data_IF_065910588019
#
_entry.id   IF_065910588019
#
_cell.length_a   1.000
_cell.length_b   1.000
_cell.length_c   1.000
_cell.angle_alpha   90.00
_cell.angle_beta   90.00
_cell.angle_gamma   90.00
#
_symmetry.space_group_name_H-M   'P 1'
#
loop_
_entity.id
_entity.type
_entity.pdbx_description
1 polymer ?
#
# COMPACT_ATOMS: atom_id res chain seq x y z
N UNK A 1 -6.75 -16.98 16.59
CA UNK A 1 -6.21 -16.52 15.43
C UNK A 1 -5.96 -17.81 14.33
N UNK A 2 -4.88 -18.54 14.50
CA UNK A 2 -4.64 -19.82 13.94
C UNK A 2 -5.26 -20.03 12.88
N UNK A 3 -6.86 -20.63 13.09
CA UNK A 3 -8.23 -20.55 12.35
C UNK A 3 -8.68 -19.44 11.44
N UNK A 4 -8.03 -18.59 11.58
CA UNK A 4 -8.20 -16.88 10.74
C UNK A 4 -7.67 -17.52 9.66
N UNK A 5 -6.25 -17.71 10.14
CA UNK A 5 -5.45 -17.49 8.82
C UNK A 5 -5.15 -18.84 8.55
N UNK A 6 -5.91 -20.28 8.67
CA UNK A 6 -5.31 -21.54 8.22
C UNK A 6 -4.14 -21.66 8.63
N UNK A 7 -3.70 -21.47 9.51
CA UNK A 7 -2.83 -22.15 10.49
C UNK A 7 -2.68 -23.26 11.03
N UNK A 8 -4.10 -23.14 11.30
CA UNK A 8 -4.15 -24.74 12.30
C UNK A 8 -4.59 -25.59 11.52
N UNK A 9 -4.54 -25.55 10.05
CA UNK A 9 -4.29 -26.55 9.25
C UNK A 9 -3.04 -26.94 8.28
N UNK A 10 -2.68 -28.16 8.70
CA UNK A 10 -1.28 -28.38 7.96
C UNK A 10 -1.16 -27.69 6.72
N UNK A 11 -1.93 -27.62 6.08
CA UNK A 11 -2.34 -27.26 4.67
C UNK A 11 -2.08 -26.10 3.88
N UNK A 12 -1.63 -25.04 4.65
CA UNK A 12 -1.01 -23.61 4.38
C UNK A 12 0.36 -23.57 3.50
N UNK A 13 1.22 -24.77 3.41
CA UNK A 13 2.39 -25.02 3.30
C UNK A 13 2.22 -26.30 2.70
N UNK A 14 1.74 -26.73 1.99
CA UNK A 14 1.75 -27.95 0.86
C UNK A 14 2.25 -27.04 -0.18
N UNK A 15 3.58 -27.28 -0.71
CA UNK A 15 4.36 -27.33 -1.81
C UNK A 15 3.95 -28.67 -2.50
N UNK A 16 3.86 -28.76 -3.43
CA UNK A 16 3.68 -30.09 -4.27
C UNK A 16 5.15 -30.58 -4.61
N UNK A 17 5.58 -31.24 -3.56
CA UNK A 17 6.27 -32.17 -3.73
C UNK A 17 6.73 -32.84 -5.28
N UNK A 18 7.04 -32.32 -6.07
CA UNK A 18 7.00 -33.53 -7.42
C UNK A 18 8.46 -33.90 -7.52
N UNK A 19 9.45 -33.99 -6.59
CA UNK A 19 10.55 -35.00 -6.68
C UNK A 19 10.83 -35.48 -5.09
N UNK A 20 11.45 -36.86 -5.05
CA UNK A 20 11.51 -37.16 -4.06
C UNK A 20 13.23 -37.25 -3.85
N UNK A 21 13.24 -36.26 -2.79
CA UNK A 21 14.52 -36.23 -2.17
C UNK A 21 14.68 -36.36 -0.75
N UNK A 22 14.98 -37.51 0.13
CA UNK A 22 15.03 -37.22 1.88
C UNK A 22 15.60 -36.52 2.57
N UNK A 23 16.52 -35.37 1.41
CA UNK A 23 17.32 -34.24 2.27
C UNK A 23 16.20 -33.31 2.59
N UNK A 24 15.34 -32.86 1.29
CA UNK A 24 14.18 -32.08 0.84
C UNK A 24 13.53 -31.86 2.42
N UNK A 25 12.86 -33.01 3.06
CA UNK A 25 12.33 -33.01 4.05
C UNK A 25 12.53 -32.70 5.04
N UNK A 26 13.81 -33.20 5.47
CA UNK A 26 14.57 -32.72 6.59
C UNK A 26 14.48 -30.80 7.07
N UNK A 27 14.87 -30.54 5.82
CA UNK A 27 15.19 -28.96 5.74
C UNK A 27 14.23 -28.35 5.73
N UNK A 28 13.02 -28.96 5.29
CA UNK A 28 11.01 -28.25 5.09
C UNK A 28 11.09 -28.20 6.66
N UNK A 29 10.96 -29.69 7.36
CA UNK A 29 10.32 -29.45 8.82
C UNK A 29 11.88 -28.53 10.10
N UNK A 30 12.63 -28.46 9.46
CA UNK A 30 13.46 -27.60 10.46
C UNK A 30 13.08 -26.09 10.18
N UNK A 31 12.65 -25.72 8.78
CA UNK A 31 12.05 -24.76 8.57
C UNK A 31 10.59 -24.47 9.09
N UNK A 32 9.82 -25.30 8.66
CA UNK A 32 8.39 -25.37 10.11
C UNK A 32 8.60 -25.37 11.53
N UNK A 33 9.81 -26.02 12.18
CA UNK A 33 10.05 -25.97 13.22
C UNK A 33 10.40 -24.57 13.45
N UNK A 34 10.90 -23.82 12.85
CA UNK A 34 11.87 -22.07 13.28
C UNK A 34 10.95 -21.17 12.75
N UNK A 35 9.96 -22.01 11.70
CA UNK A 35 8.39 -20.43 11.55
C UNK A 35 7.66 -21.00 12.41
N UNK A 36 7.41 -21.96 13.27
CA UNK A 36 6.45 -22.24 14.43
C UNK A 36 6.98 -21.30 15.42
N UNK A 37 8.47 -21.71 15.89
CA UNK A 37 9.11 -20.92 17.02
C UNK A 37 9.04 -19.69 16.80
N UNK A 38 8.98 -18.92 15.86
CA UNK A 38 8.80 -17.32 15.22
C UNK A 38 7.32 -17.48 15.67
N UNK A 39 6.39 -17.64 15.67
CA UNK A 39 5.17 -17.54 15.46
C UNK A 39 4.70 -18.20 16.81
N UNK A 40 4.98 -18.95 17.47
CA UNK A 40 5.18 -19.51 18.94
C UNK A 40 6.18 -18.70 20.31
N UNK A 41 7.39 -18.45 19.66
CA UNK A 41 7.43 -17.50 20.47
C UNK A 41 7.36 -16.01 20.90
N UNK A 42 7.04 -15.13 21.92
CA UNK A 42 6.78 -14.61 22.39
C UNK A 42 7.64 -13.64 21.65
N UNK A 43 7.15 -12.38 20.92
CA UNK A 43 8.67 -11.76 20.14
C UNK A 43 8.96 -10.70 21.43
N UNK A 44 10.35 -10.65 21.66
CA UNK A 44 10.38 -9.47 22.92
C UNK A 44 10.29 -8.36 22.31
N UNK A 45 8.82 -8.07 21.91
CA UNK A 45 8.55 -6.48 21.28
C UNK A 45 8.53 -5.65 22.59
N UNK A 46 8.81 -4.17 22.53
CA UNK A 46 8.77 -3.10 23.19
C UNK A 46 7.06 -3.12 23.02
N UNK A 47 6.42 -3.18 24.88
CA UNK A 47 4.84 -2.88 25.16
C UNK A 47 3.99 -1.97 24.38
N UNK A 48 4.88 -1.06 24.24
CA UNK A 48 4.47 -0.27 23.27
C UNK A 48 3.77 -0.07 21.76
N UNK A 49 4.24 -1.06 21.10
CA UNK A 49 4.39 -1.89 19.74
C UNK A 49 3.18 -2.12 19.36
N UNK A 50 2.30 -1.68 18.63
CA UNK A 50 0.65 -2.13 18.05
C UNK A 50 0.68 -4.16 18.12
N UNK A 51 2.08 -4.50 17.60
CA UNK A 51 1.58 -6.14 17.46
C UNK A 51 1.78 -6.34 19.15
N UNK A 52 2.57 -5.82 19.74
CA UNK A 52 2.32 -6.34 21.19
C UNK A 52 0.93 -6.47 22.05
N UNK A 53 -0.02 -5.56 21.63
CA UNK A 53 -1.67 -4.66 21.64
C UNK A 53 -2.11 -5.56 21.31
N UNK A 54 -2.19 -6.08 20.05
CA UNK A 54 -3.03 -6.55 19.10
C UNK A 54 -2.84 -8.17 19.49
N UNK A 55 -1.29 -8.73 19.88
CA UNK A 55 -1.26 -9.86 20.19
C UNK A 55 -1.58 -10.50 21.50
N UNK A 56 -1.99 -9.49 22.53
CA UNK A 56 -2.63 -9.45 23.74
C UNK A 56 -3.82 -9.71 24.04
N UNK A 57 -5.00 -9.75 23.29
CA UNK A 57 -6.16 -9.03 23.15
C UNK A 57 -6.61 -10.01 21.97
N UNK A 58 -7.94 -11.11 22.21
CA UNK A 58 -8.95 -11.76 21.66
C UNK A 58 -9.62 -11.14 21.28
N UNK A 59 -9.98 -9.86 21.58
CA UNK A 59 -10.96 -9.08 21.08
C UNK A 59 -10.90 -7.85 20.07
N UNK A 60 -11.53 -7.18 19.51
CA UNK A 60 -11.72 -5.91 18.47
C UNK A 60 -11.16 -4.73 19.46
N UNK A 61 -9.93 -4.29 19.57
CA UNK A 61 -10.19 -3.07 20.57
C UNK A 61 -10.53 -2.05 19.82
N UNK A 62 -10.76 -1.43 18.80
CA UNK A 62 -11.69 -0.89 17.99
C UNK A 62 -12.34 -1.31 16.51
N UNK A 63 -13.71 -0.92 16.04
CA UNK A 63 -14.13 -1.06 15.30
C UNK A 63 -14.66 -0.09 14.94
N UNK A 64 -14.30 0.62 13.82
CA UNK A 64 -15.00 1.62 12.95
C UNK A 64 -15.64 1.42 11.99
N UNK A 65 -17.05 1.87 11.88
CA UNK A 65 -17.70 2.41 10.54
C UNK A 65 -17.48 3.22 9.91
N UNK A 66 -17.44 2.30 8.42
CA UNK A 66 -17.16 3.30 7.07
C UNK A 66 -18.25 2.83 6.05
N UNK A 67 -19.36 3.79 6.43
CA UNK A 67 -20.22 3.50 5.30
C UNK A 67 -19.67 4.32 3.48
N UNK A 68 -19.59 3.19 2.52
CA UNK A 68 -19.51 3.92 1.46
C UNK A 68 -17.41 3.29 1.14
N UNK A 69 -17.12 2.63 1.48
CA UNK A 69 -16.07 1.87 1.75
C UNK A 69 -15.89 1.33 0.01
N UNK A 70 -15.11 1.53 -0.50
CA UNK A 70 -15.15 0.67 -2.05
C UNK A 70 -14.98 -0.85 -2.05
N UNK A 71 -15.69 -1.31 -2.85
CA UNK A 71 -16.07 -2.54 -2.58
C UNK A 71 -14.83 -3.56 -3.36
N UNK A 72 -14.25 -2.35 -4.47
CA UNK A 72 -13.04 -2.88 -5.33
C UNK A 72 -11.93 -4.09 -4.36
N UNK A 73 -11.71 -4.99 -4.90
CA UNK A 73 -10.34 -5.81 -3.72
C UNK A 73 -9.15 -4.66 -4.35
N UNK A 74 -9.21 -4.14 -5.50
CA UNK A 74 -7.75 -3.55 -6.00
C UNK A 74 -8.18 -1.78 -5.30
N UNK A 75 -8.77 -1.29 -4.56
CA UNK A 75 -8.54 -0.09 -3.97
C UNK A 75 -7.88 -0.56 -2.48
N UNK A 76 -7.20 0.58 -3.03
CA UNK A 76 -6.71 0.90 -1.31
C UNK A 76 -7.50 2.06 -0.43
N UNK A 77 -8.65 1.84 0.39
CA UNK A 77 -9.48 2.95 0.81
C UNK A 77 -9.27 3.01 2.36
N UNK A 78 -7.72 2.58 2.36
CA UNK A 78 -7.13 2.77 3.99
C UNK A 78 -5.77 3.25 4.47
N UNK A 79 -5.35 3.77 5.08
CA UNK A 79 -3.76 4.53 5.23
C UNK A 79 -3.49 4.52 6.40
N UNK A 80 -2.43 4.10 7.13
CA UNK A 80 -2.00 4.30 8.16
C UNK A 80 -0.88 5.50 8.26
N UNK A 81 -0.69 6.61 9.05
CA UNK A 81 0.37 7.16 9.39
C UNK A 81 1.64 6.84 10.10
N UNK A 82 2.66 7.52 10.10
CA UNK A 82 4.12 6.79 11.25
C UNK A 82 3.72 7.66 12.03
N UNK A 83 2.89 8.54 12.69
CA UNK A 83 2.09 9.28 14.09
C UNK A 83 0.92 9.01 14.44
N UNK A 84 0.53 7.35 13.96
CA UNK A 84 -0.39 6.81 14.63
C UNK A 84 -2.22 6.85 14.40
N UNK A 85 -1.95 7.79 13.19
CA UNK A 85 -3.42 8.18 12.47
C UNK A 85 -3.98 7.34 11.20
N UNK A 86 -4.95 6.66 11.46
CA UNK A 86 -5.20 6.19 10.61
C UNK A 86 -6.44 7.08 9.22
N UNK A 87 -6.45 7.24 8.08
CA UNK A 87 -7.32 7.95 7.06
C UNK A 87 -8.22 6.32 6.55
N UNK A 88 -9.81 6.75 6.33
CA UNK A 88 -10.34 5.80 6.04
C UNK A 88 -11.01 6.77 4.19
N UNK A 89 -11.03 6.30 3.17
CA UNK A 89 -11.60 6.75 2.12
C UNK A 89 -12.96 6.13 2.11
N UNK A 90 -14.32 7.00 2.05
CA UNK A 90 -15.28 6.51 2.55
C UNK A 90 -16.39 7.30 1.49
N UNK A 91 -15.68 6.90 0.13
CA UNK A 91 -16.72 7.02 -1.45
C UNK A 91 -16.63 8.58 -1.55
N UNK A 92 -16.62 9.63 -1.45
CA UNK A 92 -16.52 10.51 -1.47
C UNK A 92 -15.54 11.99 -0.01
N UNK A 93 -15.52 11.21 0.59
CA UNK A 93 -15.33 11.42 2.24
C UNK A 93 -14.20 10.77 2.31
N UNK A 94 -13.57 11.52 3.23
CA UNK A 94 -12.11 10.92 4.13
C UNK A 94 -12.40 11.11 5.17
N UNK A 95 -12.48 10.38 6.13
CA UNK A 95 -12.08 10.00 7.58
C UNK A 95 -10.65 9.52 7.97
N UNK A 96 -10.38 10.35 9.05
CA UNK A 96 -9.28 10.25 10.19
C UNK A 96 -9.40 9.98 11.78
N UNK A 97 -8.54 9.16 12.33
CA UNK A 97 -8.70 9.11 13.21
C UNK A 97 -6.84 9.02 14.00
N UNK A 98 -6.82 9.92 14.94
CA UNK A 98 -5.89 9.56 15.98
C UNK A 98 -6.41 8.63 16.82
N UNK A 99 -5.29 7.19 17.10
CA UNK A 99 -4.87 6.14 17.67
C UNK A 99 -5.03 6.84 19.37
N UNK A 100 -4.22 7.82 18.97
CA UNK A 100 -4.09 7.86 20.70
C UNK A 100 -4.36 8.73 21.46
N UNK A 101 -5.25 10.32 20.90
CA UNK A 101 -6.36 10.76 21.54
C UNK A 101 -7.84 9.81 21.11
N UNK A 102 -7.85 9.28 20.43
CA UNK A 102 -9.01 9.00 19.75
C UNK A 102 -10.01 9.51 18.91
N UNK A 103 -9.86 10.38 18.83
CA UNK A 103 -10.48 11.82 18.00
C UNK A 103 -10.93 11.34 16.57
N UNK A 104 -12.11 11.16 16.25
CA UNK A 104 -12.31 10.89 14.82
C UNK A 104 -12.40 12.98 14.03
N UNK A 105 -12.07 12.94 12.63
CA UNK A 105 -12.11 13.91 12.37
C UNK A 105 -12.47 13.92 10.76
N UNK A 106 -13.19 14.57 10.04
CA UNK A 106 -13.09 14.81 8.66
C UNK A 106 -12.27 15.70 7.93
N UNK A 107 -11.45 14.97 6.88
CA UNK A 107 -10.21 15.22 6.75
C UNK A 107 -10.68 16.51 5.30
N UNK A 108 -12.30 15.69 4.31
CA UNK A 108 -11.88 15.93 3.50
C UNK A 108 -13.38 15.60 2.66
N UNK A 109 -14.06 16.20 2.11
CA UNK A 109 -15.24 15.77 0.83
C UNK A 109 -14.57 16.25 -0.65
N UNK A 110 -15.27 15.32 -1.21
CA UNK A 110 -15.09 15.42 -2.74
C UNK A 110 -16.49 16.27 -3.39
N UNK A 111 -16.47 17.10 -3.84
CA UNK A 111 -18.20 17.47 -3.65
C UNK A 111 -18.81 17.13 -4.91
N UNK A 112 -18.07 17.15 -5.87
CA UNK A 112 -18.17 17.01 -7.19
C UNK A 112 -18.76 15.26 -7.83
N UNK A 113 -19.70 15.39 -8.31
CA UNK A 113 -19.37 14.15 -8.64
C UNK A 113 -18.81 13.51 -9.89
N UNK A 114 -17.74 14.64 -10.49
CA UNK A 114 -16.74 14.81 -11.85
C UNK A 114 -15.55 14.08 -11.30
N UNK A 115 -15.37 14.82 -9.56
CA UNK A 115 -14.12 14.04 -9.56
C UNK A 115 -14.14 12.63 -9.19
N UNK A 116 -15.29 11.99 -9.28
CA UNK A 116 -15.70 9.96 -8.60
C UNK A 116 -15.22 9.96 -6.97
N UNK A 117 -15.06 8.91 -6.91
CA UNK A 117 -15.11 8.23 -6.19
C UNK A 117 -13.41 8.22 -5.45
N UNK A 118 -13.27 8.08 -4.53
CA UNK A 118 -11.57 8.07 -3.89
C UNK A 118 -11.64 6.53 -3.95
N UNK A 119 -10.45 5.90 -4.83
CA UNK A 119 -10.21 4.30 -4.63
C UNK A 119 -8.84 3.78 -4.15
N UNK A 120 -7.48 4.96 -4.01
CA UNK A 120 -6.54 4.88 -3.30
C UNK A 120 -6.37 6.20 -2.58
N UNK A 121 -5.76 5.87 -1.00
CA UNK A 121 -5.49 6.89 -0.24
C UNK A 121 -3.90 6.54 0.50
N UNK A 122 -3.35 7.21 0.90
CA UNK A 122 -2.32 6.77 1.02
C UNK A 122 -1.29 7.93 2.37
N UNK A 123 -0.93 7.96 3.24
CA UNK A 123 -0.40 9.20 4.19
C UNK A 123 1.29 8.99 3.91
N UNK A 124 2.02 10.23 3.65
CA UNK A 124 2.96 10.39 3.45
C UNK A 124 4.13 10.09 4.31
N UNK A 125 5.37 9.10 4.19
CA UNK A 125 5.86 8.41 5.21
C UNK A 125 6.45 9.48 6.47
N UNK A 126 6.38 10.87 6.25
CA UNK A 126 6.97 11.60 7.62
C UNK A 126 5.52 13.13 7.53
N UNK A 127 4.95 13.57 8.80
CA UNK A 127 4.10 14.22 8.71
C UNK A 127 2.76 13.45 7.90
N UNK A 128 1.32 14.45 8.29
CA UNK A 128 -0.02 14.18 8.30
C UNK A 128 0.00 14.41 6.57
N UNK A 129 0.66 14.54 5.61
CA UNK A 129 0.62 15.06 4.39
C UNK A 129 -0.03 13.28 3.96
N UNK A 130 -1.75 13.56 3.33
CA UNK A 130 -2.25 12.80 2.71
C UNK A 130 -2.26 12.35 1.17
N UNK A 131 -2.18 11.59 0.74
CA UNK A 131 -2.20 11.86 -1.16
C UNK A 131 -3.86 10.78 -1.35
N UNK A 132 -4.57 11.68 -2.38
CA UNK A 132 -5.39 10.88 -2.71
C UNK A 132 -5.84 10.48 -4.28
N UNK A 133 -6.27 9.19 -4.82
CA UNK A 133 -6.50 9.08 -5.60
C UNK A 133 -7.79 8.54 -5.94
N UNK A 134 -8.69 9.35 -7.09
CA UNK A 134 -9.77 9.07 -7.69
C UNK A 134 -10.31 8.39 -9.20
N UNK A 135 -11.28 7.92 -8.92
CA UNK A 135 -11.82 6.83 -10.02
C UNK A 135 -11.92 7.47 -11.12
N UNK A 136 -11.74 8.92 -11.31
CA UNK A 136 -11.91 9.58 -12.88
C UNK A 136 -10.06 10.03 -12.62
N UNK A 137 -9.45 9.77 -11.93
CA UNK A 137 -7.99 10.29 -12.71
C UNK A 137 -7.39 11.26 -11.31
N UNK A 138 -8.35 11.98 -10.99
CA UNK A 138 -7.78 13.19 -10.26
C UNK A 138 -6.93 12.88 -9.14
N UNK A 139 -6.32 13.58 -8.70
CA UNK A 139 -5.25 13.31 -7.34
C UNK A 139 -4.79 14.84 -6.67
N UNK A 140 -4.86 14.63 -5.21
CA UNK A 140 -4.82 15.46 -4.57
C UNK A 140 -4.03 15.44 -3.23
N UNK A 141 -3.35 16.17 -2.62
CA UNK A 141 -2.74 15.94 -1.58
C UNK A 141 -3.15 16.86 -0.39
N UNK A 142 -3.49 16.20 0.61
CA UNK A 142 -4.60 17.49 2.16
C UNK A 142 -3.36 17.35 2.83
N UNK A 143 -3.27 18.43 3.45
CA UNK A 143 -2.73 18.15 4.95
C UNK A 143 -3.50 17.88 6.22
N UNK A 144 -3.51 16.82 6.59
CA UNK A 144 -4.57 16.45 7.99
C UNK A 144 -4.36 17.61 9.18
N UNK A 145 -3.40 17.82 9.61
CA UNK A 145 -3.02 18.93 10.40
C UNK A 145 -3.93 20.12 10.50
N UNK A 146 -3.99 20.70 9.10
CA UNK A 146 -4.50 21.64 8.87
C UNK A 146 -5.88 21.76 8.56
N UNK A 147 -6.22 20.34 7.65
CA UNK A 147 -7.40 19.72 7.06
C UNK A 147 -7.53 21.16 6.05
N UNK A 148 -6.44 21.42 5.40
CA UNK A 148 -6.23 22.33 3.63
C UNK A 148 -5.82 21.23 2.96
N UNK A 149 -6.46 21.20 1.02
CA UNK A 149 -5.69 20.84 0.24
C UNK A 149 -4.40 21.84 0.07
N UNK A 150 -3.39 21.19 0.00
CA UNK A 150 -2.13 21.22 -0.55
C UNK A 150 -1.93 21.53 -1.95
N UNK A 151 -2.35 20.31 -2.66
CA UNK A 151 -2.00 20.23 -4.07
C UNK A 151 -3.22 19.78 -4.95
N UNK A 152 -3.64 19.91 -5.70
CA UNK A 152 -4.49 18.96 -6.41
C UNK A 152 -3.99 18.94 -7.97
N UNK A 153 -4.01 17.85 -8.95
CA UNK A 153 -3.76 17.58 -10.03
C UNK A 153 -4.72 17.19 -10.85
N UNK A 154 -5.42 18.08 -11.57
CA UNK A 154 -6.49 17.39 -12.55
C UNK A 154 -6.47 16.83 -13.44
N UNK A 155 -7.23 15.23 -13.68
CA UNK A 155 -6.84 14.41 -14.60
C UNK A 155 -7.47 15.14 -15.80
N UNK A 156 -6.41 15.19 -17.54
CA UNK A 156 -7.35 15.62 -18.31
C UNK A 156 -7.96 14.09 -19.12
N UNK A 157 -7.29 12.77 -18.70
CA UNK A 157 -7.06 11.69 -19.34
C UNK A 157 -8.29 10.70 -18.67
N UNK A 158 -9.25 11.32 -18.00
CA UNK A 158 -10.35 10.59 -17.23
C UNK A 158 -10.05 8.96 -16.90
N UNK A 159 -8.41 8.86 -16.49
CA UNK A 159 -8.47 7.20 -15.97
C UNK A 159 -7.80 7.67 -14.87
N UNK A 160 -8.85 6.22 -14.28
CA UNK A 160 -8.83 6.06 -12.74
C UNK A 160 -6.86 6.01 -12.36
N UNK A 161 -7.15 6.16 -10.70
CA UNK A 161 -6.03 5.95 -9.92
C UNK A 161 -6.61 5.04 -9.41
N UNK A 162 -5.05 3.82 -9.58
CA UNK A 162 -5.18 2.42 -8.91
C UNK A 162 -4.06 2.07 -7.58
N UNK A 163 -3.36 3.35 -8.34
CA UNK A 163 -2.04 2.81 -7.35
C UNK A 163 -1.17 3.81 -6.91
N UNK A 164 -1.20 4.55 -5.66
CA UNK A 164 -0.16 5.47 -5.01
C UNK A 164 0.73 5.05 -4.07
N UNK A 165 2.02 5.87 -4.31
CA UNK A 165 3.57 5.06 -3.09
C UNK A 165 3.87 6.22 -3.04
N UNK A 166 4.28 6.68 -1.90
CA UNK A 166 5.58 7.85 -1.26
C UNK A 166 6.45 7.92 -1.57
N UNK A 167 7.68 8.09 -2.06
CA UNK A 167 8.83 8.25 -1.97
C UNK A 167 9.35 8.53 -0.16
N UNK A 168 10.23 7.73 0.14
CA UNK A 168 10.81 7.91 1.85
C UNK A 168 10.99 9.54 2.09
N UNK A 169 11.56 10.13 0.97
CA UNK A 169 11.70 11.73 1.14
C UNK A 169 10.28 12.38 1.72
N UNK A 170 9.46 12.02 1.48
CA UNK A 170 8.04 12.87 1.36
C UNK A 170 8.06 13.74 0.97
N UNK A 171 7.96 14.09 -0.11
CA UNK A 171 7.84 15.14 -1.45
C UNK A 171 7.59 14.36 -2.79
N UNK A 172 8.20 13.59 -3.58
CA UNK A 172 7.53 12.89 -4.37
C UNK A 172 6.61 11.76 -4.39
N UNK A 173 5.50 11.45 -5.13
CA UNK A 173 5.34 10.08 -4.96
C UNK A 173 4.64 9.65 -6.51
N UNK A 174 4.69 8.41 -6.09
CA UNK A 174 4.28 7.65 -8.06
C UNK A 174 2.91 7.76 -7.39
N UNK A 175 2.42 7.38 -8.95
CA UNK A 175 0.88 7.05 -9.46
C UNK A 175 1.04 6.12 -10.34
N UNK A 176 0.19 5.13 -10.07
CA UNK A 176 0.07 3.92 -10.69
C UNK A 176 -1.57 3.87 -11.43
N UNK A 177 -1.63 4.31 -12.81
CA UNK A 177 -3.21 4.28 -13.41
C UNK A 177 -3.85 2.96 -13.83
N UNK A 178 -5.10 3.48 -14.40
CA UNK A 178 -5.77 2.04 -14.87
C UNK A 178 -5.55 1.68 -16.20
N UNK A 179 -4.64 2.41 -17.03
CA UNK A 179 -4.14 2.27 -18.53
C UNK A 179 -2.73 2.06 -18.40
N UNK A 180 -2.31 1.58 -17.24
CA UNK A 180 -0.53 1.03 -16.96
C UNK A 180 0.45 2.21 -17.35
N UNK A 181 0.08 3.41 -17.56
CA UNK A 181 0.86 4.48 -17.23
C UNK A 181 1.14 4.95 -15.89
N UNK A 182 2.41 5.49 -15.29
CA UNK A 182 2.85 5.60 -14.53
C UNK A 182 3.43 7.15 -14.30
N UNK A 183 3.04 8.04 -13.34
CA UNK A 183 3.18 9.06 -13.07
C UNK A 183 3.84 10.14 -12.02
N UNK A 184 5.10 10.44 -12.06
CA UNK A 184 5.40 11.04 -10.80
C UNK A 184 5.34 12.94 -10.63
N UNK A 185 4.65 12.82 -9.32
CA UNK A 185 4.22 13.87 -8.51
C UNK A 185 4.98 14.16 -7.40
N UNK A 186 5.45 15.79 -7.64
CA UNK A 186 6.19 16.68 -6.70
C UNK A 186 5.04 17.42 -5.79
N UNK A 187 5.10 17.70 -4.53
CA UNK A 187 4.63 18.00 -4.32
C UNK A 187 4.40 20.02 -4.10
N UNK A 188 5.75 20.09 -4.34
CA UNK A 188 5.95 21.55 -4.76
C UNK A 188 6.04 21.99 -6.00
N UNK A 189 5.72 21.21 -6.90
CA UNK A 189 5.69 21.26 -8.49
C UNK A 189 3.82 21.02 -9.01
N UNK A 190 3.51 22.60 -9.58
CA UNK A 190 1.61 22.38 -10.27
C UNK A 190 1.70 20.91 -11.56
N UNK A 191 2.97 20.51 -12.00
CA UNK A 191 2.65 19.55 -12.39
C UNK A 191 3.67 18.68 -12.56
N UNK A 192 3.19 17.21 -13.74
CA UNK A 192 3.55 15.88 -13.77
C UNK A 192 5.22 16.28 -13.64
N UNK A 193 6.08 15.83 -12.55
CA UNK A 193 7.32 15.63 -12.82
C UNK A 193 7.77 14.99 -14.29
N UNK A 194 7.45 13.37 -14.08
CA UNK A 194 7.24 13.00 -15.03
C UNK A 194 6.30 11.75 -15.30
N UNK A 195 5.65 11.23 -16.15
CA UNK A 195 4.62 10.61 -16.85
C UNK A 195 5.42 9.49 -17.97
N UNK A 196 5.29 8.52 -17.96
CA UNK A 196 5.73 7.00 -18.63
C UNK A 196 5.02 6.08 -18.72
N UNK A 197 4.95 5.09 -20.06
CA UNK A 197 4.06 4.13 -20.06
C UNK A 197 4.85 2.82 -19.32
N UNK A 198 4.61 2.36 -18.17
CA UNK A 198 5.13 1.13 -17.67
C UNK A 198 4.74 -0.09 -17.99
N UNK A 199 3.41 -0.32 -17.70
CA UNK A 199 2.79 -1.50 -18.23
C UNK A 199 1.68 -1.12 -18.98
N UNK A 200 1.40 -2.51 -19.88
CA UNK A 200 0.16 -3.15 -20.72
C UNK A 200 -1.35 -3.01 -19.70
N UNK A 201 -0.89 -3.43 -18.77
CA UNK A 201 -2.70 -3.52 -17.61
C UNK A 201 -2.56 -2.38 -16.76
N UNK A 202 -3.50 -2.53 -15.71
CA UNK A 202 -3.96 -1.63 -14.91
C UNK A 202 -2.81 -1.98 -13.98
N UNK A 203 -2.19 -0.82 -13.29
CA UNK A 203 -0.90 -1.02 -12.54
C UNK A 203 -1.63 -0.73 -10.71
N UNK A 204 -1.78 -2.26 -10.18
CA UNK A 204 -2.08 -2.44 -8.84
C UNK A 204 -1.44 -2.47 -7.69
N UNK A 205 0.21 -2.06 -8.32
CA UNK A 205 0.76 -1.93 -6.80
C UNK A 205 2.07 -0.68 -7.59
N UNK A 206 2.56 0.23 -6.57
CA UNK A 206 3.76 0.37 -6.85
C UNK A 206 4.33 0.72 -5.29
N UNK A 207 5.52 0.63 -4.86
CA UNK A 207 6.48 0.76 -3.83
C UNK A 207 8.20 1.20 -4.16
N UNK A 208 8.69 2.12 -3.38
CA UNK A 208 9.70 2.40 -3.36
C UNK A 208 10.76 1.76 -2.64
N UNK A 209 12.04 1.45 -2.85
CA UNK A 209 13.11 1.47 -2.22
C UNK A 209 13.28 2.09 -0.91
N UNK A 210 13.74 1.57 0.15
CA UNK A 210 13.79 2.49 1.09
C UNK A 210 15.01 3.57 1.29
N UNK A 211 16.21 3.01 0.18
CA UNK A 211 17.41 3.89 -0.20
C UNK A 211 16.58 4.95 -0.88
N UNK A 212 15.65 4.56 -1.51
CA UNK A 212 15.07 5.73 -2.52
C UNK A 212 15.60 5.31 -3.80
N UNK A 213 16.21 4.26 -4.04
CA UNK A 213 17.36 4.32 -5.20
C UNK A 213 16.11 3.59 -6.50
N UNK A 214 15.48 2.45 -6.23
CA UNK A 214 14.17 2.03 -7.14
C UNK A 214 13.26 2.13 -6.96
N UNK A 215 12.36 2.08 -7.51
CA UNK A 215 10.58 1.81 -7.76
C UNK A 215 10.66 0.69 -7.88
N UNK A 216 9.30 -0.51 -7.48
CA UNK A 216 9.06 -1.19 -8.21
C UNK A 216 7.32 -1.23 -8.57
N UNK A 217 6.75 -1.56 -9.40
CA UNK A 217 5.63 -1.35 -9.96
C UNK A 217 4.87 -2.91 -10.70
N UNK A 218 4.11 -3.11 -10.45
CA UNK A 218 3.38 -4.55 -10.51
C UNK A 218 1.67 -3.84 -11.18
N UNK A 219 1.31 -4.57 -11.98
CA UNK A 219 0.31 -4.58 -13.30
C UNK A 219 -0.37 -5.81 -13.54
N UNK A 220 -1.87 -6.04 -13.56
CA UNK A 220 -3.23 -6.67 -13.72
C UNK A 220 -2.67 -8.16 -14.02
N UNK A 221 -2.11 -8.11 -15.17
CA UNK A 221 -1.52 -9.34 -16.05
C UNK A 221 -0.29 -10.06 -15.40
N UNK A 222 -0.25 -9.36 -13.71
CA UNK A 222 1.21 -10.33 -13.18
C UNK A 222 2.22 -9.81 -13.58
N UNK A 223 3.13 -8.67 -14.44
CA UNK A 223 3.66 -7.84 -14.37
C UNK A 223 4.81 -7.28 -13.29
N UNK A 224 6.05 -7.49 -12.75
CA UNK A 224 6.81 -6.47 -12.17
C UNK A 224 7.66 -5.76 -12.91
N UNK A 225 7.70 -4.84 -12.67
CA UNK A 225 8.59 -4.08 -13.29
C UNK A 225 9.63 -3.28 -11.94
N UNK A 226 11.05 -3.23 -12.13
CA UNK A 226 11.99 -2.22 -11.28
C UNK A 226 12.16 -1.17 -12.50
N UNK A 227 12.68 0.03 -11.53
CA UNK A 227 13.15 1.53 -12.33
C UNK A 227 14.03 1.90 -11.56
N UNK A 228 14.87 2.43 -12.18
CA UNK A 228 15.94 3.46 -11.23
C UNK A 228 15.34 4.62 -11.27
N UNK A 229 15.52 5.43 -9.96
CA UNK A 229 15.12 7.04 -9.48
C UNK A 229 15.67 7.53 -10.45
N UNK A 230 17.29 7.17 -11.09
CA UNK A 230 17.70 8.39 -11.99
C UNK A 230 17.19 8.37 -13.41
N UNK A 231 17.01 7.19 -13.66
CA UNK A 231 16.10 7.14 -15.12
C UNK A 231 14.89 6.33 -15.15
N UNK A 232 13.45 6.99 -14.91
CA UNK A 232 12.25 6.17 -15.00
C UNK A 232 12.07 6.07 -16.20
N UNK A 233 12.83 6.39 -17.52
CA UNK A 233 12.27 5.99 -19.14
C UNK A 233 12.16 4.65 -19.44
N UNK A 234 13.47 3.87 -18.56
CA UNK A 234 14.02 2.55 -18.48
C UNK A 234 13.53 1.70 -17.47
N UNK A 235 13.42 0.85 -17.82
CA UNK A 235 13.20 -0.47 -16.87
C UNK A 235 14.65 -1.55 -16.60
N UNK A 236 14.94 -1.14 -15.37
CA UNK A 236 16.26 -2.04 -14.93
C UNK A 236 16.04 -3.46 -14.68
N UNK A 237 14.44 -4.03 -14.42
CA UNK A 237 14.00 -4.94 -14.29
C UNK A 237 13.19 -5.64 -14.41
N UNK A 238 12.24 -6.86 -14.54
CA UNK A 238 11.01 -7.15 -15.34
C UNK A 238 11.07 -8.45 -14.79
N UNK A 239 10.35 -8.58 -13.64
CA UNK A 239 9.51 -10.40 -13.36
C UNK A 239 8.03 -10.71 -13.72
N UNK A 240 7.94 -11.74 -13.81
CA UNK A 240 6.04 -12.29 -14.20
C UNK A 240 5.97 -12.98 -13.31
N UNK A 241 4.70 -13.21 -12.50
CA UNK A 241 3.42 -13.92 -12.33
C UNK A 241 2.50 -14.15 -13.47
N UNK A 242 2.12 -15.67 -12.51
CA UNK A 242 1.02 -16.34 -13.44
C UNK A 242 -0.44 -15.51 -12.93
N UNK A 243 -0.24 -14.63 -11.68
CA UNK A 243 -1.95 -13.94 -11.59
C UNK A 243 -0.66 -12.15 -11.16
N UNK A 244 -2.14 -11.58 -11.12
CA UNK A 244 -2.06 -10.29 -10.86
C UNK A 244 -1.43 -9.50 -9.66
N UNK A 245 -0.88 -8.94 -9.57
CA UNK A 245 -0.05 -8.76 -8.48
C UNK A 245 -0.47 -7.28 -7.66
N UNK A 246 -0.82 -7.41 -6.44
CA UNK A 246 -1.47 -5.91 -5.68
C UNK A 246 -0.41 -5.32 -4.96
N UNK A 247 0.46 -5.95 -4.17
CA UNK A 247 0.99 -5.55 -3.02
C UNK A 247 2.73 -5.61 -3.72
N UNK A 248 3.88 -4.45 -3.63
CA UNK A 248 5.24 -4.91 -3.49
C UNK A 248 5.75 -4.36 -2.45
N UNK A 249 6.03 -5.35 -1.22
CA UNK A 249 6.78 -5.07 -0.23
C UNK A 249 8.64 -5.35 -0.12
N UNK A 250 9.03 -3.92 -0.31
CA UNK A 250 10.09 -3.95 -0.09
C UNK A 250 10.71 -4.00 1.41
N UNK A 251 11.55 -5.17 1.92
CA UNK A 251 12.38 -5.17 3.10
C UNK A 251 12.80 -4.29 3.04
N UNK A 252 12.74 -3.63 4.26
CA UNK A 252 13.97 -2.67 4.75
C UNK A 252 14.51 -3.50 5.53
N UNK A 253 15.90 -4.16 5.44
CA UNK A 253 16.49 -4.90 5.79
C UNK A 253 18.15 -3.98 5.65
N UNK A 254 18.73 -3.99 6.93
CA UNK A 254 20.34 -3.80 6.82
C UNK A 254 20.97 -4.76 5.91
N UNK A 255 21.47 -4.64 4.93
CA UNK A 255 22.98 -5.20 4.33
C UNK A 255 23.84 -5.89 5.28
#
# INVERSE_FOLDING_TARGET
MAKIFGLADDRFLQFTDTTNTTSDSKMLTSLRRSASQLFYSPPTVHQTSAAAHLGKRRQFILALDGPGIPQDPWAYPLSWSSTNVIAVACGHDVYYQDLDTRQIAHLCNLPRPSLGRIRALMFAPRGLYAALGTTTGCVQVWDAASQRRVRSWPNTDWMSVSALTWRPCARVFAVGRADGRLALLDVRAPDEVHKFRGHKGEVYGTQWSHDERFMASADAHGSVHLWDARNMSTRVGKMKHDSSVKVCCGRAGPF
#
